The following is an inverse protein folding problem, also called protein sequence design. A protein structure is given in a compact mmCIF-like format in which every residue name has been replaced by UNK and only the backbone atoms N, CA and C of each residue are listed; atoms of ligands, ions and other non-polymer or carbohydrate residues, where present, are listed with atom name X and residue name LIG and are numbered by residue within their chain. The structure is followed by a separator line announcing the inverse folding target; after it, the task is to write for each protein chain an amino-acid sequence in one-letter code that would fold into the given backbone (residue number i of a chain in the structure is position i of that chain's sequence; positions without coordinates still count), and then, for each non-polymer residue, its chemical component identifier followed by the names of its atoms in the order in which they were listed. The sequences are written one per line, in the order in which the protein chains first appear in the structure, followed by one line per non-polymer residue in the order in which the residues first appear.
data_IF_511451433561
#
_entry.id   IF_511451433561
#
_cell.length_a   1.000
_cell.length_b   1.000
_cell.length_c   1.000
_cell.angle_alpha   90.00
_cell.angle_beta   90.00
_cell.angle_gamma   90.00
#
_symmetry.space_group_name_H-M   'P 1'
#
loop_
_entity.id
_entity.type
_entity.pdbx_description
1 polymer ?
#
# COMPACT_ATOMS: atom_id res chain seq x y z
N UNK A 1 -0.47 36.39 -0.84
CA UNK A 1 -0.38 35.30 -1.97
C UNK A 1 -1.58 34.00 -1.60
N UNK A 2 -1.65 33.66 -2.49
CA UNK A 2 -3.20 32.61 -2.63
C UNK A 2 -2.22 31.31 -3.52
N UNK A 3 -2.66 30.10 -2.49
CA UNK A 3 -1.95 29.10 -3.03
C UNK A 3 -3.25 28.10 -3.61
N UNK A 4 -3.16 27.29 -4.78
CA UNK A 4 -3.88 26.34 -5.02
C UNK A 4 -2.78 24.50 -4.82
N UNK A 5 -3.99 23.75 -4.50
CA UNK A 5 -3.20 22.39 -4.32
C UNK A 5 -3.61 21.73 -5.37
N UNK A 6 -2.44 20.72 -5.83
CA UNK A 6 -2.41 19.75 -7.12
C UNK A 6 -1.55 18.68 -6.22
N UNK A 7 -1.78 17.32 -6.90
CA UNK A 7 -1.52 16.07 -6.69
C UNK A 7 -1.24 15.17 -8.30
N UNK A 8 -1.03 14.28 -8.17
CA UNK A 8 -0.73 13.31 -9.72
C UNK A 8 -1.68 12.32 -9.73
N UNK A 9 -3.01 12.62 -10.41
CA UNK A 9 -4.08 11.55 -10.08
C UNK A 9 -3.99 10.10 -10.44
N UNK A 10 -4.41 9.54 -9.32
CA UNK A 10 -4.18 8.26 -9.60
C UNK A 10 -4.74 7.54 -7.97
N UNK A 11 -4.56 5.87 -7.77
CA UNK A 11 -4.93 5.48 -6.53
C UNK A 11 -3.58 5.33 -5.79
N UNK A 12 -3.98 5.49 -4.37
CA UNK A 12 -2.18 5.12 -3.65
C UNK A 12 -3.23 4.29 -2.52
N UNK A 13 -2.06 3.36 -2.85
CA UNK A 13 -1.65 2.15 -1.67
C UNK A 13 -1.13 2.73 -0.22
N UNK A 14 -1.26 1.42 0.61
CA UNK A 14 -0.30 1.51 1.77
C UNK A 14 1.13 1.70 1.47
N UNK A 15 1.43 2.07 1.92
CA UNK A 15 3.65 2.72 1.32
C UNK A 15 3.43 3.57 0.41
N UNK A 16 2.74 3.77 -0.34
CA UNK A 16 2.55 5.09 -1.39
C UNK A 16 2.82 6.02 -0.54
N UNK A 17 3.24 7.38 -1.60
CA UNK A 17 3.57 8.44 -1.38
C UNK A 17 2.82 9.57 -2.06
N UNK A 18 1.70 9.93 -1.84
CA UNK A 18 1.12 11.58 -2.44
C UNK A 18 1.73 12.72 -2.44
N UNK A 19 2.36 12.86 -3.61
CA UNK A 19 3.33 14.42 -3.18
C UNK A 19 2.09 15.46 -4.01
N UNK A 20 1.96 16.85 -3.16
CA UNK A 20 0.95 17.55 -2.60
C UNK A 20 1.66 18.87 -3.20
N UNK A 21 1.59 19.31 -4.37
CA UNK A 21 2.69 20.66 -4.54
C UNK A 21 1.52 21.54 -4.39
N UNK A 22 1.54 22.75 -3.49
CA UNK A 22 0.68 23.84 -3.02
C UNK A 22 1.31 25.05 -3.60
N UNK A 23 0.66 25.94 -4.78
CA UNK A 23 1.42 26.79 -5.88
C UNK A 23 0.99 28.18 -5.06
N UNK A 24 1.83 28.87 -5.51
CA UNK A 24 1.72 29.89 -5.13
C UNK A 24 1.60 31.15 -6.06
N UNK A 25 1.08 32.36 -6.04
CA UNK A 25 1.05 33.50 -6.68
C UNK A 25 2.48 34.29 -7.28
N UNK A 26 3.42 33.87 -6.31
CA UNK A 26 5.21 34.31 -6.06
C UNK A 26 5.92 33.57 -5.06
N UNK A 27 7.22 33.83 -4.73
CA UNK A 27 8.18 32.90 -4.56
C UNK A 27 7.52 33.08 -3.00
N UNK A 28 7.66 32.06 -1.71
CA UNK A 28 7.43 32.40 -0.71
C UNK A 28 9.13 31.57 -0.22
N UNK A 29 9.02 32.34 1.48
CA UNK A 29 10.10 31.89 1.55
C UNK A 29 9.52 30.88 3.40
N UNK A 30 9.49 29.72 3.60
CA UNK A 30 9.18 28.98 4.92
C UNK A 30 10.67 28.88 5.91
N UNK A 31 10.29 29.44 6.63
CA UNK A 31 11.20 29.38 8.05
C UNK A 31 10.42 29.09 9.10
N UNK A 32 11.10 28.53 10.68
CA UNK A 32 10.40 28.24 11.81
C UNK A 32 10.37 26.67 11.79
N UNK A 33 9.18 26.03 11.84
CA UNK A 33 9.03 25.10 12.16
C UNK A 33 8.46 24.35 10.77
N UNK A 34 7.90 22.93 10.69
CA UNK A 34 7.55 22.36 9.57
C UNK A 34 6.13 22.58 9.49
N UNK A 35 5.40 23.11 8.18
CA UNK A 35 3.91 23.01 8.26
C UNK A 35 3.26 22.17 7.50
N UNK A 36 2.41 21.71 8.02
CA UNK A 36 1.32 20.79 7.94
C UNK A 36 0.24 21.15 6.79
N UNK A 37 -0.25 20.23 6.12
CA UNK A 37 -1.49 20.04 5.50
C UNK A 37 -2.63 19.31 6.12
N UNK A 38 -3.46 19.36 6.44
CA UNK A 38 -4.97 18.10 6.93
C UNK A 38 -5.87 17.88 5.44
N UNK A 39 -5.80 16.51 5.41
CA UNK A 39 -6.43 16.10 4.29
C UNK A 39 -8.15 15.67 4.95
N UNK A 40 -8.84 15.74 3.72
CA UNK A 40 -10.19 15.51 4.16
C UNK A 40 -10.63 13.74 4.63
N UNK A 41 -9.65 12.87 4.15
CA UNK A 41 -9.34 11.83 4.90
C UNK A 41 -9.12 11.51 6.36
N UNK A 42 -8.52 13.03 6.90
CA UNK A 42 -8.21 12.68 8.14
C UNK A 42 -6.30 12.70 8.24
N UNK A 43 -5.75 12.62 7.21
CA UNK A 43 -4.41 12.49 7.54
C UNK A 43 -3.61 13.77 7.27
N UNK A 44 -2.51 13.57 7.46
CA UNK A 44 -1.43 14.95 7.39
C UNK A 44 -0.23 14.35 6.32
N UNK A 45 -0.54 15.89 5.37
CA UNK A 45 0.64 15.85 4.69
C UNK A 45 1.78 16.62 4.92
N UNK A 46 3.17 16.61 5.53
CA UNK A 46 4.21 17.47 5.92
C UNK A 46 5.16 18.47 4.85
N UNK A 47 5.35 19.27 5.17
CA UNK A 47 6.14 20.16 4.28
C UNK A 47 7.39 19.13 4.04
N UNK A 48 7.79 19.37 2.77
CA UNK A 48 9.17 18.65 2.26
C UNK A 48 10.30 19.27 1.79
N UNK A 49 9.59 20.17 0.93
CA UNK A 49 10.75 21.34 0.18
C UNK A 49 10.39 22.43 -0.64
N UNK A 50 10.66 23.24 -1.21
CA UNK A 50 10.39 24.37 -1.80
C UNK A 50 10.67 25.60 -1.57
N UNK A 51 10.86 26.02 -0.24
CA UNK A 51 11.08 27.46 0.47
C UNK A 51 11.82 28.33 -0.87
N UNK A 52 11.22 29.05 -1.02
CA UNK A 52 12.13 30.37 -1.95
C UNK A 52 11.89 29.98 -3.21
N UNK A 53 10.58 28.92 -3.49
CA UNK A 53 10.09 29.27 -4.95
C UNK A 53 8.47 29.14 -4.48
N UNK A 54 7.84 29.78 -6.17
CA UNK A 54 6.30 29.62 -5.48
C UNK A 54 5.36 28.24 -5.83
N UNK A 55 6.29 27.25 -5.43
CA UNK A 55 6.12 26.06 -5.27
C UNK A 55 6.32 24.87 -4.15
N UNK A 56 5.27 24.87 -3.12
CA UNK A 56 6.21 23.97 -1.93
C UNK A 56 5.42 22.56 -2.13
N UNK A 57 6.17 21.73 -1.26
CA UNK A 57 5.85 20.24 -1.99
C UNK A 57 6.22 19.69 -0.38
N UNK A 58 4.53 19.10 -0.38
CA UNK A 58 4.16 18.24 0.98
C UNK A 58 3.75 16.73 0.78
N UNK A 59 4.36 15.92 1.38
CA UNK A 59 4.33 14.29 1.52
C UNK A 59 3.03 13.97 2.42
N UNK A 60 2.44 13.21 2.06
CA UNK A 60 1.79 12.10 2.56
C UNK A 60 1.96 10.66 2.34
N UNK A 61 2.32 10.15 3.01
CA UNK A 61 2.63 8.75 3.09
C UNK A 61 1.10 7.57 3.24
N UNK A 62 0.63 7.30 2.39
CA UNK A 62 -0.43 6.28 3.20
C UNK A 62 0.09 5.01 3.88
N UNK A 63 -0.44 4.56 4.90
CA UNK A 63 -0.14 4.10 5.86
C UNK A 63 -1.75 3.43 6.54
N UNK A 64 -1.03 2.26 6.95
CA UNK A 64 -2.08 1.05 7.43
C UNK A 64 -3.10 1.64 8.24
N UNK A 65 -4.41 1.43 8.02
CA UNK A 65 -5.56 2.02 8.92
C UNK A 65 -6.02 3.63 8.24
N UNK A 66 -5.34 4.51 7.57
CA UNK A 66 -5.74 5.65 7.16
C UNK A 66 -7.18 5.17 6.71
N UNK A 67 -7.68 5.98 6.89
CA UNK A 67 -9.36 6.21 6.14
C UNK A 67 -9.47 6.30 4.45
N UNK A 68 -9.74 5.51 3.92
CA UNK A 68 -10.01 5.80 2.61
C UNK A 68 -10.71 6.73 2.11
N UNK A 69 -10.33 7.41 0.92
CA UNK A 69 -10.96 8.07 0.23
C UNK A 69 -10.98 7.81 -1.47
N UNK A 70 -12.45 8.53 -2.22
CA UNK A 70 -12.72 8.31 -3.34
C UNK A 70 -12.18 9.38 -4.06
N UNK A 71 -11.96 10.42 -3.37
CA UNK A 71 -11.88 11.99 -3.74
C UNK A 71 -10.94 12.68 -2.78
N UNK A 72 -8.99 12.31 -2.97
CA UNK A 72 -8.84 13.36 -1.80
C UNK A 72 -8.58 14.81 -2.06
N UNK A 73 -8.73 15.44 -0.96
CA UNK A 73 -9.08 17.14 -0.92
C UNK A 73 -7.83 18.16 0.45
N UNK A 74 -6.93 19.07 -0.08
CA UNK A 74 -7.17 19.44 1.32
C UNK A 74 -7.77 20.33 2.27
N UNK A 75 -8.12 20.48 3.35
CA UNK A 75 -9.25 21.09 3.89
C UNK A 75 -8.25 22.36 4.85
N UNK A 76 -7.67 22.26 5.71
CA UNK A 76 -6.79 23.21 6.13
C UNK A 76 -4.70 23.09 6.20
N UNK A 77 -4.27 24.16 6.24
CA UNK A 77 -2.96 24.43 6.46
C UNK A 77 -2.89 24.43 8.08
N UNK A 78 -1.87 23.50 8.96
CA UNK A 78 -1.44 24.16 10.16
C UNK A 78 0.05 24.94 10.18
N UNK A 79 0.65 25.84 10.51
CA UNK A 79 2.41 26.16 10.39
C UNK A 79 2.62 25.47 11.14
N UNK A 80 2.22 25.00 12.52
CA UNK A 80 3.27 24.43 13.14
C UNK A 80 4.66 25.20 13.72
N UNK A 81 4.12 26.46 13.97
CA UNK A 81 5.11 27.01 14.31
C UNK A 81 6.26 28.13 13.05
N UNK A 82 5.96 27.71 11.76
CA UNK A 82 6.64 28.01 10.87
C UNK A 82 5.96 29.57 10.31
N UNK A 83 6.57 30.16 9.45
CA UNK A 83 6.24 31.36 8.95
C UNK A 83 6.32 31.07 7.07
N UNK A 84 5.17 30.99 6.23
CA UNK A 84 5.52 31.24 4.84
C UNK A 84 5.14 32.64 4.29
N UNK A 85 5.84 33.58 3.73
CA UNK A 85 6.05 34.47 3.71
C UNK A 85 6.53 34.94 2.00
N UNK A 86 6.01 35.77 1.28
CA UNK A 86 6.68 36.66 0.39
C UNK A 86 7.78 37.77 0.63
N UNK A 87 8.84 38.21 -0.67
CA UNK A 87 9.57 38.86 -0.28
C UNK A 87 9.13 40.48 0.22
N UNK A 88 8.03 40.50 -0.30
CA UNK A 88 7.45 41.94 -0.07
C UNK A 88 5.75 41.61 0.97
N UNK A 89 5.62 40.99 1.45
CA UNK A 89 4.88 40.73 2.71
C UNK A 89 5.29 40.17 4.22
N UNK A 90 4.83 40.69 4.96
CA UNK A 90 5.39 40.53 6.38
C UNK A 90 4.16 39.66 6.68
N UNK A 91 3.16 39.20 6.08
CA UNK A 91 1.83 38.42 6.71
C UNK A 91 2.03 36.76 5.90
N UNK A 92 1.48 35.93 6.74
CA UNK A 92 1.79 34.78 6.40
C UNK A 92 1.19 34.37 5.17
N UNK A 93 1.51 33.74 3.85
CA UNK A 93 0.71 33.30 2.74
C UNK A 93 0.05 31.87 3.54
N UNK A 94 -0.64 32.30 3.66
CA UNK A 94 -2.13 31.27 4.26
C UNK A 94 -2.55 30.60 2.53
N UNK A 95 -2.79 29.49 2.73
CA UNK A 95 -3.84 29.45 1.23
C UNK A 95 -5.21 29.57 1.70
N UNK A 96 -6.06 30.14 1.10
CA UNK A 96 -7.08 30.77 1.13
C UNK A 96 -8.36 29.80 0.34
N UNK A 97 -7.96 28.98 -0.62
CA UNK A 97 -8.28 28.23 -1.45
C UNK A 97 -7.34 26.76 -1.35
N UNK A 98 -8.32 26.05 -0.24
CA UNK A 98 -8.44 24.67 0.05
C UNK A 98 -9.23 23.90 -1.00
N UNK A 99 -8.64 22.77 -1.28
CA UNK A 99 -9.75 22.18 -2.12
C UNK A 99 -9.48 20.50 -2.87
N UNK A 100 -9.94 20.04 -3.89
CA UNK A 100 -9.39 18.93 -4.37
C UNK A 100 -8.44 19.06 -5.20
N UNK A 101 -7.78 17.34 -5.28
CA UNK A 101 -6.36 17.59 -5.39
C UNK A 101 -6.32 16.80 -6.68
N UNK A 102 -7.79 16.48 -7.48
CA UNK A 102 -7.78 16.07 -8.52
C UNK A 102 -8.16 14.05 -8.57
N UNK A 103 -7.95 13.67 -9.35
CA UNK A 103 -8.44 12.09 -9.20
C UNK A 103 -7.95 11.30 -8.29
N UNK A 104 -7.58 11.74 -7.13
CA UNK A 104 -6.85 11.08 -6.22
C UNK A 104 -7.68 10.09 -5.06
N UNK A 105 -7.25 9.01 -5.43
CA UNK A 105 -8.24 7.87 -4.45
C UNK A 105 -7.31 7.77 -3.35
N UNK A 106 -7.29 7.00 -2.47
CA UNK A 106 -6.21 6.37 -1.03
C UNK A 106 -6.96 5.18 -0.81
N UNK A 107 -6.75 4.33 -0.78
CA UNK A 107 -6.77 3.12 0.05
C UNK A 107 -5.46 2.69 0.96
N UNK A 108 -6.33 2.77 2.46
CA UNK A 108 -5.51 2.34 3.23
C UNK A 108 -5.28 1.39 3.99
N UNK A 109 -5.86 0.34 3.38
CA UNK A 109 -6.22 -0.81 3.89
C UNK A 109 -5.30 -1.60 3.22
N UNK A 110 -4.32 -2.72 3.56
CA UNK A 110 -3.19 -3.64 2.63
C UNK A 110 -4.20 -5.21 2.39
N UNK A 111 -4.26 -6.21 1.50
CA UNK A 111 -4.64 -7.30 1.45
C UNK A 111 -4.38 -8.21 2.70
N UNK A 112 -5.53 -8.47 3.23
CA UNK A 112 -5.36 -9.38 4.73
C UNK A 112 -5.48 -10.84 3.87
N UNK A 113 -5.05 -11.88 4.38
CA UNK A 113 -5.01 -12.97 4.50
C UNK A 113 -6.61 -13.88 5.31
N UNK A 114 -7.37 -13.91 4.84
CA UNK A 114 -8.84 -14.50 5.63
C UNK A 114 -8.93 -15.63 5.83
N UNK A 115 -8.78 -16.87 5.45
CA UNK A 115 -8.15 -18.58 5.01
C UNK A 115 -7.66 -18.80 4.20
N UNK A 116 -7.13 -20.22 4.46
CA UNK A 116 -6.33 -21.09 4.15
C UNK A 116 -6.89 -22.27 3.29
N UNK A 117 -7.50 -22.24 2.29
CA UNK A 117 -8.18 -23.78 2.12
C UNK A 117 -7.51 -24.51 1.21
N UNK A 118 -8.51 -26.02 0.96
CA UNK A 118 -7.12 -26.95 -0.14
C UNK A 118 -8.77 -27.57 -0.76
N UNK A 119 -8.67 -28.02 -1.51
CA UNK A 119 -9.93 -28.65 -2.63
C UNK A 119 -9.20 -30.34 -2.38
N UNK A 120 -7.96 -30.57 -1.81
CA UNK A 120 -7.58 -32.07 -1.38
C UNK A 120 -8.92 -33.01 -0.75
N UNK A 121 -9.11 -33.86 -0.60
CA UNK A 121 -9.70 -35.11 -0.21
C UNK A 121 -8.86 -35.76 1.10
N UNK A 122 -8.91 -35.48 2.72
CA UNK A 122 -8.42 -36.15 3.38
C UNK A 122 -7.45 -37.44 3.19
N UNK A 123 -6.34 -37.89 2.93
CA UNK A 123 -5.58 -39.16 2.08
C UNK A 123 -3.92 -39.06 2.51
N UNK A 124 -3.66 -40.07 2.08
CA UNK A 124 -1.84 -40.33 1.99
C UNK A 124 -1.76 -39.83 0.82
N UNK A 125 -0.86 -38.73 0.61
CA UNK A 125 -0.07 -38.28 -0.92
C UNK A 125 1.03 -38.64 -1.11
N UNK A 126 1.48 -39.31 -1.88
CA UNK A 126 2.84 -39.72 -2.34
C UNK A 126 3.80 -38.76 -3.16
N UNK A 127 4.85 -39.13 -3.47
CA UNK A 127 5.67 -38.37 -4.36
C UNK A 127 5.06 -38.21 -5.89
N UNK A 128 5.06 -37.11 -6.22
CA UNK A 128 4.79 -36.86 -7.33
C UNK A 128 2.91 -36.03 -7.45
N UNK A 129 2.24 -36.95 -6.07
CA UNK A 129 1.10 -36.07 -6.24
C UNK A 129 1.04 -34.73 -6.07
N UNK A 130 0.00 -34.09 -6.19
CA UNK A 130 -0.40 -32.44 -6.02
C UNK A 130 -1.75 -32.25 -5.43
N UNK A 131 -1.24 -31.19 -4.27
CA UNK A 131 -1.85 -31.04 -2.96
C UNK A 131 -2.06 -29.45 -3.72
N UNK A 132 -3.80 -28.89 -3.83
CA UNK A 132 -4.13 -27.74 -4.50
C UNK A 132 -4.15 -26.72 -2.93
N UNK A 133 -3.40 -25.86 -2.90
CA UNK A 133 -3.61 -25.17 -1.81
C UNK A 133 -4.42 -23.61 -2.01
N UNK A 134 -5.48 -23.05 -1.51
CA UNK A 134 -5.79 -21.70 -2.05
C UNK A 134 -5.73 -20.43 -0.41
N UNK A 135 -5.56 -19.20 -1.15
CA UNK A 135 -5.15 -18.18 -0.26
C UNK A 135 -6.39 -17.57 -0.26
N UNK A 136 -7.70 -17.28 0.60
CA UNK A 136 -8.00 -16.26 0.32
C UNK A 136 -7.97 -14.89 1.15
N UNK A 137 -8.09 -13.51 0.61
CA UNK A 137 -7.93 -12.67 0.93
C UNK A 137 -9.24 -12.02 0.90
N UNK A 138 -9.21 -10.81 1.43
CA UNK A 138 -10.39 -9.75 2.26
C UNK A 138 -11.16 -8.96 0.56
N UNK A 139 -9.76 -9.09 -0.51
CA UNK A 139 -10.11 -8.49 -1.47
C UNK A 139 -9.35 -9.10 -2.29
N UNK A 140 -9.72 -8.13 -3.52
CA UNK A 140 -8.99 -8.78 -5.15
C UNK A 140 -7.59 -8.45 -5.11
N UNK A 141 -6.94 -9.66 -5.37
CA UNK A 141 -5.31 -9.36 -5.33
C UNK A 141 -5.02 -9.24 -6.47
N UNK A 142 -3.43 -8.30 -7.15
CA UNK A 142 -3.53 -8.97 -8.72
C UNK A 142 -1.57 -9.34 -8.38
N UNK A 143 -1.27 -10.62 -8.79
CA UNK A 143 0.29 -11.25 -8.93
C UNK A 143 0.79 -11.14 -10.12
N UNK A 144 1.97 -10.28 -9.81
CA UNK A 144 3.20 -9.88 -10.72
C UNK A 144 3.93 -11.15 -10.27
N UNK A 145 4.47 -12.06 -11.64
CA UNK A 145 5.64 -12.69 -11.78
C UNK A 145 6.60 -12.45 -12.31
N UNK A 146 6.82 -11.86 -12.81
CA UNK A 146 8.14 -10.87 -13.34
C UNK A 146 9.60 -10.80 -12.85
N UNK A 147 9.63 -10.90 -12.15
CA UNK A 147 11.07 -10.83 -11.17
C UNK A 147 11.37 -12.14 -10.28
N UNK A 148 9.83 -13.23 -10.05
CA UNK A 148 9.76 -14.33 -9.30
C UNK A 148 8.36 -14.65 -9.19
N UNK A 149 8.15 -15.94 -8.60
CA UNK A 149 7.10 -16.68 -8.35
C UNK A 149 6.94 -16.74 -7.29
N UNK A 150 5.44 -16.28 -6.51
CA UNK A 150 5.47 -16.70 -4.86
C UNK A 150 5.45 -18.03 -4.51
N UNK A 151 5.87 -18.04 -3.28
CA UNK A 151 5.12 -19.82 -2.83
C UNK A 151 4.77 -19.77 -1.47
N UNK A 152 3.92 -20.88 -1.11
CA UNK A 152 3.72 -21.49 -0.13
C UNK A 152 4.87 -22.12 0.73
N UNK A 153 5.15 -21.61 1.66
CA UNK A 153 6.36 -22.73 2.81
C UNK A 153 5.47 -23.55 3.44
N UNK A 154 5.55 -24.78 3.25
CA UNK A 154 4.54 -25.95 4.38
C UNK A 154 5.70 -26.32 5.78
N UNK A 155 4.87 -27.01 6.30
CA UNK A 155 5.02 -27.38 8.00
C UNK A 155 6.03 -28.28 7.65
N UNK A 156 6.21 -29.28 6.42
CA UNK A 156 6.69 -30.24 5.93
C UNK A 156 8.29 -30.10 5.31
N UNK A 157 8.29 -28.82 5.14
CA UNK A 157 9.37 -28.48 4.69
C UNK A 157 9.10 -28.11 2.99
N UNK A 158 8.15 -28.38 2.31
CA UNK A 158 7.53 -28.72 1.06
C UNK A 158 7.72 -27.20 0.86
N UNK A 159 6.79 -26.64 -0.83
CA UNK A 159 6.72 -25.30 -1.14
C UNK A 159 5.64 -25.32 -2.02
N UNK A 160 4.42 -24.99 -2.02
CA UNK A 160 3.40 -24.66 -2.83
C UNK A 160 3.68 -23.83 -4.11
N UNK A 161 3.90 -23.77 -5.06
CA UNK A 161 3.95 -22.65 -5.66
C UNK A 161 2.82 -22.08 -6.30
N UNK A 162 2.57 -20.58 -6.73
CA UNK A 162 1.68 -19.77 -7.11
C UNK A 162 1.23 -20.84 -8.54
N UNK A 163 0.21 -20.86 -9.00
CA UNK A 163 -0.46 -20.94 -10.05
C UNK A 163 -1.35 -20.23 -10.81
N UNK A 164 -2.43 -19.68 -9.73
CA UNK A 164 -3.33 -18.82 -10.52
C UNK A 164 -4.62 -18.41 -9.54
N UNK A 165 -5.10 -17.45 -9.88
CA UNK A 165 -6.18 -16.38 -9.15
C UNK A 165 -5.78 -15.17 -9.01
N UNK A 166 -4.86 -14.83 -9.94
CA UNK A 166 -4.65 -12.87 -10.32
C UNK A 166 -5.77 -12.17 -10.67
N UNK A 167 -6.11 -10.79 -9.54
CA UNK A 167 -7.14 -10.06 -9.97
C UNK A 167 -8.58 -10.57 -9.36
N UNK A 168 -8.39 -11.99 -8.45
CA UNK A 168 -9.52 -12.66 -7.60
C UNK A 168 -9.17 -11.98 -6.02
N UNK A 169 -10.17 -12.19 -5.17
CA UNK A 169 -9.67 -12.38 -3.71
C UNK A 169 -9.13 -14.00 -3.25
N UNK A 170 -9.07 -14.75 -4.29
CA UNK A 170 -9.08 -16.39 -4.10
C UNK A 170 -7.73 -16.77 -5.12
N UNK A 171 -6.19 -16.53 -4.57
CA UNK A 171 -5.29 -17.22 -5.31
C UNK A 171 -4.82 -18.75 -4.75
N UNK A 172 -4.55 -19.45 -5.96
CA UNK A 172 -4.14 -20.99 -5.54
C UNK A 172 -3.01 -21.31 -5.64
N UNK A 173 -2.18 -21.83 -4.93
CA UNK A 173 -0.72 -22.66 -5.54
C UNK A 173 -0.72 -24.06 -5.13
N UNK A 174 0.36 -24.37 -6.04
CA UNK A 174 0.32 -26.06 -6.13
C UNK A 174 1.06 -26.44 -5.32
N UNK A 175 1.23 -27.50 -4.32
CA UNK A 175 1.92 -28.63 -3.90
C UNK A 175 2.73 -29.65 -4.48
N UNK A 176 3.67 -30.02 -5.39
CA UNK A 176 3.68 -31.42 -5.81
C UNK A 176 4.69 -32.05 -4.40
N UNK A 177 4.48 -33.14 -4.12
CA UNK A 177 4.97 -33.70 -3.28
C UNK A 177 6.58 -34.71 -3.49
N UNK A 178 7.75 -34.22 -3.18
CA UNK A 178 9.07 -34.53 -3.53
C UNK A 178 9.44 -35.55 -1.97
N UNK A 179 10.39 -36.25 -2.89
CA UNK A 179 11.19 -37.49 -1.70
C UNK A 179 12.19 -36.82 -0.93
N UNK A 180 11.96 -35.49 -0.77
CA UNK A 180 13.17 -35.14 0.25
C UNK A 180 12.15 -34.40 1.22
N UNK A 181 10.81 -34.45 0.92
CA UNK A 181 9.55 -33.58 2.42
C UNK A 181 9.47 -34.61 3.13
N UNK A 182 8.93 -34.43 4.71
CA UNK A 182 8.64 -35.12 5.42
C UNK A 182 7.33 -35.83 5.42
N UNK A 183 7.32 -36.85 5.63
CA UNK A 183 6.09 -37.88 5.37
C UNK A 183 5.15 -38.17 6.28
N UNK A 184 5.79 -37.84 7.24
CA UNK A 184 5.03 -37.83 8.73
C UNK A 184 3.61 -36.60 9.65
N UNK A 185 3.38 -35.83 8.82
CA UNK A 185 2.76 -34.92 9.01
C UNK A 185 1.04 -35.34 8.97
N UNK A 186 0.77 -35.64 10.08
CA UNK A 186 -0.59 -35.65 9.95
C UNK A 186 -1.79 -34.84 9.89
N UNK A 187 -1.39 -33.27 9.80
CA UNK A 187 -1.81 -31.99 9.24
C UNK A 187 -0.67 -31.12 8.26
N UNK A 188 -0.94 -31.27 7.18
CA UNK A 188 -0.39 -30.30 6.21
C UNK A 188 -0.28 -28.73 6.40
N UNK A 189 -0.16 -28.13 7.26
CA UNK A 189 0.09 -26.66 7.27
C UNK A 189 0.73 -25.48 6.40
N UNK A 190 0.36 -24.16 6.08
CA UNK A 190 0.98 -23.24 5.69
C UNK A 190 1.94 -22.56 7.08
N UNK A 191 3.25 -22.61 6.55
CA UNK A 191 4.30 -21.55 7.96
C UNK A 191 4.88 -20.14 7.03
N UNK A 192 4.48 -19.95 6.18
CA UNK A 192 4.48 -18.51 5.72
C UNK A 192 4.54 -18.40 3.77
N UNK A 193 4.61 -17.23 3.62
CA UNK A 193 4.43 -16.45 1.82
C UNK A 193 5.77 -16.24 1.97
N UNK A 194 6.06 -16.63 0.87
CA UNK A 194 7.52 -16.43 0.29
C UNK A 194 7.08 -15.83 -0.99
N UNK A 195 7.43 -14.32 -1.21
CA UNK A 195 7.25 -13.33 -2.66
C UNK A 195 8.68 -14.14 -3.85
N UNK A 196 9.55 -14.31 -3.51
CA UNK A 196 10.51 -14.84 -4.63
C UNK A 196 10.89 -13.66 -5.08
N UNK A 197 10.86 -12.12 -4.84
CA UNK A 197 10.85 -11.09 -5.52
C UNK A 197 10.02 -10.80 -6.95
N UNK A 198 9.00 -11.44 -6.98
CA UNK A 198 7.63 -11.12 -7.27
C UNK A 198 6.37 -10.11 -6.45
N UNK A 199 5.37 -10.05 -6.75
CA UNK A 199 4.84 -9.20 -5.60
C UNK A 199 3.26 -9.31 -6.03
N UNK A 200 2.25 -9.68 -4.79
CA UNK A 200 0.74 -9.60 -4.28
C UNK A 200 0.44 -8.42 -3.94
N UNK A 201 -0.21 -7.37 -4.85
CA UNK A 201 -0.84 -6.09 -4.06
C UNK A 201 -2.55 -6.12 -4.48
N UNK A 202 -3.01 -5.24 -4.50
CA UNK A 202 -4.05 -4.77 -4.32
C UNK A 202 -4.32 -3.95 -5.81
N UNK A 203 -5.63 -3.21 -5.95
CA UNK A 203 -5.57 -2.48 -7.16
C UNK A 203 -4.94 -0.58 -6.63
N UNK A 204 -4.77 -0.54 -5.66
CA UNK A 204 -4.07 0.43 -5.00
C UNK A 204 -2.82 0.39 -5.02
N UNK A 205 -2.22 -0.43 -5.23
CA UNK A 205 -0.42 -1.06 -4.68
C UNK A 205 -0.31 -1.54 -3.23
N UNK A 206 -1.42 -1.41 -2.37
CA UNK A 206 -0.96 -2.06 -1.42
C UNK A 206 -0.92 -3.23 -1.17
N UNK A 207 1.06 -3.50 -0.62
CA UNK A 207 1.35 -5.31 -0.60
C UNK A 207 0.93 -6.28 0.33
N UNK A 208 0.13 -7.33 0.35
CA UNK A 208 0.25 -8.61 1.17
C UNK A 208 1.03 -8.58 2.65
N UNK A 209 0.45 -8.92 3.33
CA UNK A 209 1.89 -9.00 4.75
C UNK A 209 2.37 -10.83 4.20
N UNK A 210 3.42 -10.49 4.34
CA UNK A 210 4.15 -12.01 3.80
C UNK A 210 4.31 -13.29 5.40
N UNK A 211 3.80 -12.41 6.55
CA UNK A 211 3.83 -12.98 7.84
C UNK A 211 2.60 -13.67 8.30
N UNK A 212 1.64 -13.54 7.78
CA UNK A 212 0.70 -14.37 8.07
C UNK A 212 0.77 -15.60 7.84
N UNK A 213 0.66 -15.83 9.02
CA UNK A 213 0.79 -18.04 8.65
C UNK A 213 -0.29 -19.51 9.23
N UNK A 214 -1.14 -18.30 10.02
CA UNK A 214 -2.53 -19.43 10.30
C UNK A 214 -3.78 -18.49 10.74
N UNK A 215 -4.82 -19.13 10.43
CA UNK A 215 -5.74 -18.80 10.99
C UNK A 215 -6.42 -19.65 11.99
#
# INVERSE_FOLDING_TARGET
VSGSPTATDGAYGVGETVAITLSYTASVTVTGGTPTLTLSNGATATYASGSGSANLLFNYLVAEGNTDSADLSVTSMNLAGATIQDSSSSADAQSSVFGDLGNVTVDGDAPDVTAFLTTATAGTYTHGDTISIQVEYDEAVTVDTTSGTPYLVLSNGGQASYAAGSGLNLLTFNYTVSGGDSYDTSTLSVSSLNLSGGTITDAAGGSVSTSETSI
#
